data_IF_553508139606
#
_entry.id   IF_553508139606
#
_cell.length_a   1.000
_cell.length_b   1.000
_cell.length_c   1.000
_cell.angle_alpha   90.00
_cell.angle_beta   90.00
_cell.angle_gamma   90.00
#
_symmetry.space_group_name_H-M   'P 1'
#
loop_
_entity.id
_entity.type
_entity.pdbx_description
1 polymer ?
#
# COMPACT_ATOMS: atom_id res chain seq x y z
N UNK A 1 10.59 13.61 -14.86
CA UNK A 1 9.69 12.37 -14.14
C UNK A 1 10.56 11.22 -13.81
N UNK A 2 10.72 10.98 -12.36
CA UNK A 2 11.61 9.84 -12.29
C UNK A 2 10.60 8.45 -11.73
N UNK A 3 9.83 9.13 -10.61
CA UNK A 3 8.66 7.79 -10.63
C UNK A 3 7.42 8.44 -10.60
N UNK A 4 6.35 7.25 -11.16
CA UNK A 4 5.06 7.56 -11.20
C UNK A 4 4.52 6.33 -10.90
N UNK A 5 3.57 6.27 -9.80
CA UNK A 5 2.65 4.94 -9.51
C UNK A 5 0.90 5.94 -9.83
N UNK A 6 0.70 4.83 -9.94
CA UNK A 6 -1.26 5.57 -10.17
C UNK A 6 -1.95 4.11 -9.72
N UNK A 7 -3.14 4.69 -8.62
CA UNK A 7 -3.97 3.41 -7.97
C UNK A 7 -3.43 2.40 -7.49
N UNK A 8 -2.39 2.53 -6.75
CA UNK A 8 -1.74 1.33 -5.75
C UNK A 8 -2.52 0.91 -4.78
N UNK A 9 -2.74 -0.78 -4.72
CA UNK A 9 -3.40 -1.37 -4.19
C UNK A 9 -2.33 -2.40 -3.77
N UNK A 10 -2.50 -2.59 -2.53
CA UNK A 10 -1.59 -3.53 -1.57
C UNK A 10 -3.07 -3.89 -1.12
N UNK A 11 -2.56 -5.19 -0.55
CA UNK A 11 -3.46 -5.98 0.45
C UNK A 11 -2.92 -7.26 1.30
N UNK A 12 -3.04 -7.66 2.53
CA UNK A 12 -2.36 -8.53 3.36
C UNK A 12 -3.65 -9.94 3.49
N UNK A 13 -3.55 -10.57 3.65
CA UNK A 13 -4.08 -11.95 4.46
C UNK A 13 -4.10 -11.48 6.11
N UNK A 14 -4.91 -11.16 6.60
CA UNK A 14 -4.61 -11.76 8.51
C UNK A 14 -4.70 -12.85 9.08
N UNK A 15 -5.85 -13.44 8.39
CA UNK A 15 -6.44 -14.79 8.82
C UNK A 15 -6.91 -15.58 7.57
N UNK A 16 -6.17 -16.65 8.00
CA UNK A 16 -6.60 -18.17 7.19
C UNK A 16 -7.09 -19.07 7.98
N UNK A 17 -7.86 -19.54 7.40
CA UNK A 17 -8.68 -21.02 8.22
C UNK A 17 -7.37 -21.84 8.05
N UNK A 18 -7.79 -23.13 8.62
CA UNK A 18 -7.14 -24.93 8.92
C UNK A 18 -6.97 -25.33 7.05
N UNK A 19 -7.88 -24.84 6.60
CA UNK A 19 -7.86 -25.60 4.82
C UNK A 19 -7.49 -24.15 4.21
N UNK A 20 -6.47 -22.94 4.28
CA UNK A 20 -5.89 -22.16 3.70
C UNK A 20 -6.25 -20.82 3.35
N UNK A 21 -8.08 -20.75 3.43
CA UNK A 21 -8.95 -19.81 2.64
C UNK A 21 -8.51 -18.69 3.49
N UNK A 22 -8.30 -17.29 2.88
CA UNK A 22 -8.41 -16.18 3.63
C UNK A 22 -9.55 -15.64 4.31
N UNK A 23 -10.07 -15.52 5.63
CA UNK A 23 -10.82 -14.99 5.97
C UNK A 23 -11.15 -13.66 6.09
N UNK A 24 -9.83 -13.01 6.84
CA UNK A 24 -9.90 -11.65 6.70
C UNK A 24 -8.54 -10.87 6.08
N UNK A 25 -8.74 -9.95 5.02
CA UNK A 25 -7.76 -9.48 4.52
C UNK A 25 -7.85 -7.59 5.30
N UNK A 26 -6.32 -7.37 4.96
CA UNK A 26 -5.88 -5.72 5.74
C UNK A 26 -5.79 -5.57 4.56
N UNK A 27 -6.49 -3.81 3.94
CA UNK A 27 -5.98 -3.06 2.58
C UNK A 27 -4.88 -2.71 3.37
N UNK A 28 -3.79 -2.42 2.76
CA UNK A 28 -2.63 -1.56 2.97
C UNK A 28 -2.09 -0.53 2.43
N UNK A 29 -2.66 -0.79 0.96
CA UNK A 29 -2.81 0.60 0.47
C UNK A 29 -4.04 0.77 -0.35
N UNK A 30 -5.03 1.74 -0.57
CA UNK A 30 -5.90 1.74 -0.96
C UNK A 30 -6.19 2.84 -2.33
N UNK A 31 -5.47 2.60 -3.65
CA UNK A 31 -5.96 3.64 -4.60
C UNK A 31 -5.18 4.78 -4.56
N UNK A 32 -3.62 4.53 -4.32
CA UNK A 32 -2.43 5.68 -4.02
C UNK A 32 -2.03 5.75 -5.16
N UNK A 33 -1.99 7.15 -5.77
CA UNK A 33 -1.26 7.44 -6.79
C UNK A 33 -0.30 8.64 -6.20
N UNK A 34 0.92 8.65 -6.62
CA UNK A 34 2.42 9.71 -6.84
C UNK A 34 3.02 9.31 -7.39
N UNK A 35 3.60 10.69 -7.96
CA UNK A 35 4.23 11.25 -8.76
C UNK A 35 5.27 12.21 -8.34
N UNK A 36 6.92 11.48 -8.52
CA UNK A 36 8.20 12.33 -8.19
C UNK A 36 8.78 12.49 -9.22
N UNK A 37 8.74 14.41 -9.11
CA UNK A 37 10.15 14.61 -9.76
C UNK A 37 11.03 14.43 -9.69
N UNK A 38 12.20 15.23 -10.78
CA UNK A 38 13.74 14.98 -11.01
C UNK A 38 13.92 15.90 -9.60
N UNK A 39 15.06 15.73 -9.03
CA UNK A 39 15.26 16.87 -7.68
C UNK A 39 14.31 16.72 -6.25
N UNK A 40 12.91 16.29 -6.62
CA UNK A 40 11.83 16.52 -5.53
C UNK A 40 12.64 15.52 -4.56
N UNK A 41 12.27 16.12 -3.57
CA UNK A 41 12.88 15.17 -2.36
C UNK A 41 11.14 15.13 -1.22
N UNK A 42 10.53 13.80 -1.07
CA UNK A 42 9.33 13.44 -0.60
C UNK A 42 9.51 12.33 0.49
N UNK A 43 9.03 12.78 1.56
CA UNK A 43 8.79 12.19 3.23
C UNK A 43 7.71 11.78 3.34
N UNK A 44 7.33 9.91 3.52
CA UNK A 44 6.28 9.68 4.08
C UNK A 44 6.11 9.15 5.62
N UNK A 45 4.98 10.16 6.17
CA UNK A 45 4.60 10.27 7.39
C UNK A 45 3.57 9.40 7.86
N UNK A 46 3.66 9.04 9.12
CA UNK A 46 2.18 8.01 9.39
C UNK A 46 2.46 7.08 10.96
N UNK A 47 1.21 7.27 11.41
CA UNK A 47 1.17 6.31 12.86
C UNK A 47 1.12 5.03 12.52
N UNK A 48 1.76 4.15 13.89
CA UNK A 48 1.86 2.65 13.20
C UNK A 48 0.42 1.98 13.07
N UNK A 49 0.29 1.10 11.62
CA UNK A 49 -0.71 0.65 11.45
C UNK A 49 -1.40 1.44 10.39
N UNK A 50 -0.96 2.74 10.00
CA UNK A 50 -1.65 3.55 8.92
C UNK A 50 -1.73 2.79 7.60
#
# INVERSE_FOLDING_TARGET
>A
MILEVKEVFKSFPLKKNFFGKVEKVIRALNGVSLSISKRETVGVIGESGC
#
